data_IF_212068898831
#
_entry.id   IF_212068898831
#
_cell.length_a   1.000
_cell.length_b   1.000
_cell.length_c   1.000
_cell.angle_alpha   90.00
_cell.angle_beta   90.00
_cell.angle_gamma   90.00
#
_symmetry.space_group_name_H-M   'P 1'
#
loop_
_entity.id
_entity.type
_entity.pdbx_description
1 polymer ?
#
# COMPACT_ATOMS: atom_id res chain seq x y z
N UNK A 1 -4.12 -22.98 17.84
CA UNK A 1 -3.91 -21.36 18.73
C UNK A 1 -3.24 -21.90 20.09
N UNK A 2 -1.73 -22.08 19.77
CA UNK A 2 -1.26 -22.40 20.95
C UNK A 2 -1.68 -21.05 22.22
N UNK A 3 -2.07 -22.02 23.65
CA UNK A 3 -2.64 -21.14 24.80
C UNK A 3 -1.85 -20.80 25.76
N UNK A 4 -0.16 -21.16 25.68
CA UNK A 4 0.95 -20.90 26.91
C UNK A 4 2.15 -19.72 25.88
N UNK A 5 2.04 -18.90 26.98
CA UNK A 5 3.28 -17.91 25.89
C UNK A 5 4.13 -18.34 27.04
N UNK A 6 5.40 -18.52 26.61
CA UNK A 6 6.80 -19.07 27.37
C UNK A 6 7.58 -17.26 27.40
N UNK A 7 8.17 -17.10 28.71
CA UNK A 7 8.94 -15.74 28.64
C UNK A 7 10.23 -16.42 28.92
N UNK A 8 11.01 -16.00 27.92
CA UNK A 8 13.16 -16.58 27.75
C UNK A 8 13.78 -15.94 28.76
N UNK A 9 14.15 -15.75 29.14
CA UNK A 9 15.92 -15.08 29.90
C UNK A 9 17.10 -15.33 29.31
N UNK A 10 17.64 -14.79 28.10
CA UNK A 10 19.03 -15.13 28.25
C UNK A 10 20.10 -14.74 29.39
N UNK A 11 21.45 -15.98 29.49
CA UNK A 11 22.43 -16.02 30.32
C UNK A 11 23.47 -14.78 29.36
N UNK A 12 24.25 -14.73 30.48
CA UNK A 12 25.82 -13.28 29.90
C UNK A 12 26.22 -13.93 28.38
N UNK A 13 26.41 -15.68 28.19
CA UNK A 13 26.54 -15.76 27.25
C UNK A 13 25.99 -15.77 26.06
N UNK A 14 24.62 -15.49 25.68
CA UNK A 14 23.65 -15.47 24.71
C UNK A 14 22.70 -14.58 24.30
N UNK A 15 22.69 -13.76 23.35
CA UNK A 15 22.33 -12.24 22.77
C UNK A 15 20.98 -12.36 22.62
N UNK A 16 19.92 -11.73 23.44
CA UNK A 16 18.55 -11.57 23.26
C UNK A 16 18.37 -11.23 21.72
N UNK A 17 18.74 -10.57 20.95
CA UNK A 17 18.55 -10.07 19.76
C UNK A 17 18.59 -11.13 18.73
N UNK A 18 19.86 -11.59 18.91
CA UNK A 18 20.31 -12.73 18.02
C UNK A 18 19.27 -14.59 18.37
N UNK A 19 18.95 -14.76 19.41
CA UNK A 19 17.87 -15.27 20.01
C UNK A 19 16.67 -15.51 19.21
N UNK A 20 16.32 -14.04 19.42
CA UNK A 20 15.01 -14.02 18.45
C UNK A 20 15.07 -14.23 17.20
N UNK A 21 16.16 -13.67 16.28
CA UNK A 21 16.35 -13.90 14.80
C UNK A 21 16.32 -15.68 14.50
N UNK A 22 17.32 -16.40 15.41
CA UNK A 22 17.49 -17.92 15.41
C UNK A 22 15.88 -18.41 15.53
N UNK A 23 15.10 -18.24 16.56
CA UNK A 23 13.56 -18.36 16.43
C UNK A 23 12.89 -18.31 15.16
N UNK A 24 13.00 -16.65 14.65
CA UNK A 24 12.78 -16.94 13.42
C UNK A 24 12.72 -17.35 12.51
N UNK A 25 14.32 -17.99 12.20
CA UNK A 25 14.52 -18.78 11.18
C UNK A 25 14.26 -19.95 11.48
N UNK A 26 14.44 -20.79 12.71
CA UNK A 26 14.28 -22.05 13.39
C UNK A 26 12.74 -22.34 13.10
N UNK A 27 12.04 -21.29 13.03
CA UNK A 27 10.38 -21.85 12.83
C UNK A 27 10.07 -21.75 11.67
N UNK A 28 11.22 -20.84 10.65
CA UNK A 28 10.48 -20.88 9.01
C UNK A 28 11.56 -21.99 8.50
N UNK A 29 11.85 -22.26 8.81
CA UNK A 29 13.15 -23.92 8.13
C UNK A 29 12.64 -25.08 8.40
N UNK A 30 11.62 -24.83 9.31
CA UNK A 30 10.69 -26.25 10.26
C UNK A 30 12.03 -26.70 11.30
N UNK A 31 12.59 -26.39 11.85
CA UNK A 31 13.92 -26.98 12.31
C UNK A 31 13.27 -26.75 14.21
N UNK A 32 12.03 -26.09 14.48
CA UNK A 32 10.98 -26.36 15.58
C UNK A 32 9.93 -27.40 15.28
N UNK A 33 9.90 -28.23 14.78
CA UNK A 33 9.10 -29.23 14.07
C UNK A 33 9.08 -30.33 14.94
N UNK A 34 10.06 -30.76 14.87
CA UNK A 34 10.54 -31.95 16.07
C UNK A 34 9.95 -32.04 17.33
N UNK A 35 9.88 -30.39 17.97
CA UNK A 35 9.36 -29.97 19.44
C UNK A 35 8.30 -29.68 19.54
N UNK A 36 7.58 -29.62 18.30
CA UNK A 36 6.42 -29.43 18.66
C UNK A 36 5.36 -30.63 18.93
N UNK A 37 4.69 -31.35 20.10
CA UNK A 37 3.68 -31.88 20.30
C UNK A 37 2.09 -31.70 19.80
N UNK A 38 1.49 -32.33 19.60
CA UNK A 38 -0.09 -32.67 19.30
C UNK A 38 -0.51 -32.63 17.72
N UNK A 39 -1.29 -33.84 17.07
CA UNK A 39 -1.62 -33.65 15.93
C UNK A 39 -2.42 -32.27 14.86
N UNK A 40 -3.49 -32.49 16.10
CA UNK A 40 -4.58 -31.18 15.18
C UNK A 40 -4.11 -29.78 16.31
N UNK A 41 -3.60 -29.78 16.87
CA UNK A 41 -2.95 -28.23 17.84
C UNK A 41 -1.00 -28.86 17.74
N UNK A 42 -0.19 -28.14 17.47
CA UNK A 42 1.03 -28.03 17.63
C UNK A 42 1.41 -27.26 18.54
N UNK A 43 1.99 -27.93 20.08
CA UNK A 43 2.73 -27.08 21.04
C UNK A 43 3.79 -27.45 21.26
N UNK A 44 4.03 -26.14 21.63
CA UNK A 44 5.83 -25.78 22.12
C UNK A 44 5.98 -26.01 23.58
N UNK A 45 6.11 -27.00 24.52
CA UNK A 45 6.13 -27.49 25.51
C UNK A 45 7.35 -26.68 26.07
N UNK A 46 7.36 -26.04 27.57
CA UNK A 46 8.46 -25.58 28.27
C UNK A 46 9.62 -26.51 28.61
N UNK A 47 9.49 -27.86 28.32
CA UNK A 47 10.51 -29.15 28.37
C UNK A 47 11.18 -29.16 26.92
N UNK A 48 10.64 -29.42 25.70
CA UNK A 48 10.91 -28.84 24.38
C UNK A 48 11.74 -27.49 24.57
N UNK A 49 11.40 -26.56 25.00
CA UNK A 49 12.38 -25.58 24.92
C UNK A 49 13.44 -25.68 25.64
N UNK A 50 13.21 -26.61 26.32
CA UNK A 50 15.24 -26.59 27.24
C UNK A 50 15.42 -27.19 26.53
N UNK A 51 15.45 -28.36 26.17
CA UNK A 51 15.89 -29.37 24.87
C UNK A 51 16.22 -28.64 23.62
N UNK A 52 15.94 -27.15 23.23
CA UNK A 52 16.14 -26.70 21.71
C UNK A 52 17.83 -26.46 21.58
N UNK A 53 18.23 -26.95 20.79
CA UNK A 53 19.70 -26.56 20.42
C UNK A 53 20.30 -25.32 19.39
N UNK A 54 20.94 -24.48 20.61
CA UNK A 54 21.16 -23.63 19.71
C UNK A 54 22.65 -23.18 18.94
N UNK A 55 22.74 -22.88 18.24
CA UNK A 55 24.30 -22.06 17.65
C UNK A 55 24.68 -21.37 18.52
N UNK A 56 25.97 -21.54 19.31
CA UNK A 56 26.04 -20.12 20.38
C UNK A 56 27.75 -19.78 19.73
N UNK A 57 27.96 -18.78 19.15
CA UNK A 57 29.02 -18.15 18.08
C UNK A 57 29.73 -17.43 19.14
N UNK A 58 30.73 -17.26 18.52
CA UNK A 58 30.80 -16.02 19.94
C UNK A 58 30.34 -14.63 19.81
N UNK A 59 30.37 -14.04 21.79
CA UNK A 59 29.38 -12.93 21.64
C UNK A 59 29.18 -11.32 20.43
N UNK A 60 30.46 -11.16 19.95
CA UNK A 60 30.78 -10.20 18.65
C UNK A 60 29.91 -10.65 17.80
N UNK A 61 30.32 -11.88 17.48
CA UNK A 61 29.56 -12.49 15.74
C UNK A 61 27.73 -12.48 16.33
N UNK A 62 27.29 -12.77 17.42
CA UNK A 62 26.17 -12.52 18.00
C UNK A 62 25.71 -11.40 17.79
N UNK A 63 26.25 -10.40 18.13
CA UNK A 63 25.91 -8.82 18.24
C UNK A 63 25.79 -8.86 16.49
N UNK A 64 26.60 -8.74 16.11
CA UNK A 64 26.68 -8.10 14.70
C UNK A 64 25.96 -9.36 13.57
N UNK A 65 25.57 -10.37 13.76
CA UNK A 65 24.21 -10.74 13.32
C UNK A 65 22.85 -10.00 13.62
N UNK A 66 22.29 -10.33 14.51
CA UNK A 66 21.55 -9.03 15.07
C UNK A 66 21.43 -7.99 14.86
N UNK A 67 22.85 -7.25 14.47
CA UNK A 67 22.68 -5.90 14.17
C UNK A 67 22.63 -5.60 12.93
N UNK A 68 22.82 -6.44 12.14
CA UNK A 68 22.72 -6.50 10.37
C UNK A 68 20.83 -7.06 10.30
N UNK A 69 20.84 -7.58 11.06
CA UNK A 69 19.33 -8.05 10.50
C UNK A 69 17.96 -7.00 11.59
N UNK A 70 18.32 -6.55 12.23
CA UNK A 70 17.77 -5.79 12.82
C UNK A 70 17.49 -4.30 12.10
N UNK A 71 18.64 -3.83 11.44
CA UNK A 71 18.78 -2.66 10.74
C UNK A 71 17.98 -3.18 9.51
N UNK A 72 17.38 -3.98 8.70
CA UNK A 72 16.74 -4.60 7.79
C UNK A 72 15.75 -5.05 8.15
N UNK A 73 15.71 -5.05 8.91
CA UNK A 73 13.55 -4.91 10.29
C UNK A 73 13.67 -3.37 10.53
N UNK A 74 14.42 -2.64 10.45
CA UNK A 74 13.73 -1.61 10.45
C UNK A 74 13.50 -0.66 9.32
N UNK A 75 14.48 -0.83 8.56
CA UNK A 75 14.10 -0.49 6.97
C UNK A 75 13.23 -1.22 6.35
N UNK A 76 12.57 -2.47 6.79
CA UNK A 76 11.06 -3.03 6.12
C UNK A 76 10.10 -2.13 6.84
N UNK A 77 10.08 -2.56 8.19
CA UNK A 77 9.16 -1.24 9.08
C UNK A 77 8.88 0.33 8.58
N UNK A 78 10.05 1.00 8.04
CA UNK A 78 10.22 2.23 7.60
C UNK A 78 9.52 1.47 6.21
N UNK A 79 9.69 1.43 5.36
CA UNK A 79 9.22 1.37 3.92
C UNK A 79 7.46 1.10 4.21
N UNK A 80 7.14 0.10 4.74
CA UNK A 80 5.87 -0.24 5.25
C UNK A 80 4.98 1.08 5.67
N UNK A 81 5.55 1.83 6.95
CA UNK A 81 4.82 2.77 7.25
C UNK A 81 4.85 4.11 5.92
N UNK A 82 5.60 3.98 5.38
CA UNK A 82 6.03 5.01 3.84
C UNK A 82 4.82 4.52 2.80
N UNK A 83 4.67 3.54 2.61
CA UNK A 83 3.77 2.89 1.56
C UNK A 83 2.21 3.29 2.58
N UNK A 84 2.14 2.92 3.69
CA UNK A 84 1.01 3.03 4.30
C UNK A 84 0.21 4.61 4.30
N UNK A 85 1.33 5.16 4.46
CA UNK A 85 1.18 6.92 4.14
C UNK A 85 1.29 7.34 2.38
N UNK A 86 1.86 6.80 1.57
CA UNK A 86 1.51 6.79 0.00
C UNK A 86 0.33 6.63 -0.06
N UNK A 87 -0.02 5.56 0.18
CA UNK A 87 -1.93 4.54 0.16
C UNK A 87 -2.64 5.46 0.78
N UNK A 88 -2.44 6.22 1.55
CA UNK A 88 -3.61 7.83 2.39
C UNK A 88 -3.67 8.47 2.12
N UNK A 89 -2.65 9.31 1.29
CA UNK A 89 -2.31 10.39 0.43
C UNK A 89 -3.06 9.86 -0.70
N UNK A 90 -2.63 8.75 -1.40
CA UNK A 90 -3.52 8.55 -2.28
C UNK A 90 -5.06 8.33 -2.84
N UNK A 91 -5.39 7.94 -1.73
CA UNK A 91 -6.92 7.69 -1.09
C UNK A 91 -7.56 9.06 -0.94
N UNK A 92 -7.22 9.75 -0.19
CA UNK A 92 -7.01 11.69 0.06
C UNK A 92 -7.38 12.01 -1.24
N UNK A 93 -6.25 12.21 -1.87
CA UNK A 93 -6.02 12.78 -3.31
C UNK A 93 -7.32 12.14 -4.37
N UNK A 94 -7.74 10.82 -4.34
CA UNK A 94 -8.48 10.44 -5.09
C UNK A 94 -10.28 10.75 -4.44
N UNK A 95 -10.59 10.66 -3.30
CA UNK A 95 -11.38 11.37 -3.24
C UNK A 95 -12.04 12.47 -3.25
N UNK A 96 -10.59 13.75 -3.49
CA UNK A 96 -10.75 14.84 -3.06
C UNK A 96 -11.37 15.25 -4.78
N UNK A 97 -10.54 14.23 -5.72
CA UNK A 97 -10.58 14.62 -7.19
C UNK A 97 -11.77 13.93 -7.71
N UNK A 98 -12.23 12.93 -7.71
CA UNK A 98 -13.27 12.25 -8.33
C UNK A 98 -14.01 11.74 -7.38
N UNK A 99 -14.66 11.84 -5.89
CA UNK A 99 -15.52 11.78 -5.47
C UNK A 99 -15.91 13.47 -4.97
N UNK A 100 -15.59 14.19 -4.17
CA UNK A 100 -15.89 15.56 -3.83
C UNK A 100 -15.71 16.78 -4.92
N UNK A 101 -15.20 16.10 -5.60
CA UNK A 101 -14.53 17.39 -7.06
C UNK A 101 -14.57 18.69 -6.95
N UNK A 102 -12.89 18.44 -5.79
CA UNK A 102 -12.79 19.97 -5.02
C UNK A 102 -12.28 20.33 -6.49
N UNK A 103 -11.27 20.35 -6.85
CA UNK A 103 -10.38 20.71 -7.82
C UNK A 103 -11.57 21.49 -9.12
N UNK A 104 -12.68 20.93 -9.41
CA UNK A 104 -14.08 21.40 -10.25
C UNK A 104 -14.15 21.97 -9.58
N UNK A 105 -14.64 22.44 -8.60
CA UNK A 105 -15.49 23.51 -7.19
C UNK A 105 -14.45 24.41 -7.55
N UNK A 106 -13.30 24.59 -7.02
CA UNK A 106 -11.84 25.16 -7.10
C UNK A 106 -12.33 26.19 -8.35
N UNK A 107 -11.97 25.22 -9.77
CA UNK A 107 -11.79 26.26 -11.09
C UNK A 107 -13.48 27.04 -11.61
N UNK A 108 -14.96 26.12 -11.16
CA UNK A 108 -16.32 26.35 -10.80
C UNK A 108 -16.41 27.90 -10.70
N UNK A 109 -15.54 28.00 -8.90
CA UNK A 109 -15.61 29.16 -8.51
C UNK A 109 -14.91 30.34 -8.49
N UNK A 110 -13.46 30.09 -9.47
CA UNK A 110 -12.67 30.69 -9.67
C UNK A 110 -13.28 31.43 -11.16
N UNK A 111 -13.96 30.74 -11.69
CA UNK A 111 -14.89 31.25 -13.66
C UNK A 111 -16.20 31.89 -12.81
N UNK A 112 -16.16 31.93 -11.90
CA UNK A 112 -17.58 32.35 -11.66
C UNK A 112 -19.26 31.78 -12.31
N UNK A 113 -18.47 30.08 -12.47
CA UNK A 113 -19.74 29.23 -12.63
C UNK A 113 -20.59 28.42 -11.62
N UNK A 114 -21.96 28.42 -11.93
CA UNK A 114 -22.79 27.73 -11.10
C UNK A 114 -22.10 26.57 -10.37
N UNK A 115 -22.30 26.33 -9.47
CA UNK A 115 -21.87 25.11 -8.29
C UNK A 115 -23.32 24.62 -7.95
N UNK A 116 -24.05 22.89 -8.59
CA UNK A 116 -25.00 22.47 -8.52
C UNK A 116 -25.36 22.52 -7.03
N UNK A 117 -26.60 22.32 -6.25
CA UNK A 117 -27.25 22.22 -5.29
C UNK A 117 -26.30 21.22 -4.11
N UNK A 118 -26.67 19.93 -4.38
CA UNK A 118 -26.00 18.98 -4.00
C UNK A 118 -24.32 19.22 -3.73
N UNK A 119 -23.42 19.96 -4.21
CA UNK A 119 -22.04 19.99 -4.25
C UNK A 119 -21.83 21.49 -3.28
N UNK A 120 -22.92 22.38 -3.06
CA UNK A 120 -22.92 23.91 -2.51
C UNK A 120 -22.20 23.89 -1.15
N UNK A 121 -22.53 22.94 -0.48
CA UNK A 121 -22.20 23.02 1.04
C UNK A 121 -20.61 22.01 0.57
N UNK A 122 -20.49 21.61 -0.81
CA UNK A 122 -18.79 21.29 -0.34
C UNK A 122 -17.95 22.76 -0.87
N UNK A 123 -18.59 23.12 -1.83
CA UNK A 123 -18.19 24.26 -2.38
C UNK A 123 -17.67 25.77 -1.34
N UNK A 124 -19.11 25.83 0.13
CA UNK A 124 -18.47 26.89 1.09
C UNK A 124 -17.60 25.88 1.93
N UNK A 125 -17.45 25.15 1.67
CA UNK A 125 -16.23 24.07 2.76
C UNK A 125 -14.98 24.34 2.27
N UNK A 126 -14.57 24.64 1.13
CA UNK A 126 -13.43 25.11 0.26
C UNK A 126 -13.32 26.28 0.04
N UNK A 127 -14.42 27.14 0.20
CA UNK A 127 -14.07 28.61 0.14
C UNK A 127 -13.80 28.88 1.29
N UNK A 128 -14.41 28.26 2.61
CA UNK A 128 -14.04 28.64 3.84
C UNK A 128 -12.50 28.31 4.14
N UNK A 129 -11.91 27.74 3.52
CA UNK A 129 -10.65 27.12 3.83
C UNK A 129 -9.26 28.26 2.89
N UNK A 130 -9.62 28.88 2.44
CA UNK A 130 -8.96 29.97 1.54
C UNK A 130 -7.61 29.73 1.43
N UNK A 131 -5.91 30.61 2.05
CA UNK A 131 -4.96 30.40 1.73
C UNK A 131 -4.80 28.73 2.22
N UNK A 132 -5.28 28.25 2.78
CA UNK A 132 -4.88 26.95 3.54
C UNK A 132 -5.21 25.78 2.74
N UNK A 133 -5.97 26.17 1.08
CA UNK A 133 -6.95 25.15 0.21
C UNK A 133 -5.33 24.70 -0.60
N UNK A 134 -4.50 25.18 -0.13
CA UNK A 134 -3.04 25.13 -0.97
C UNK A 134 -3.41 24.75 -2.71
N UNK A 135 -3.57 25.30 -3.80
CA UNK A 135 -4.13 25.29 -5.15
C UNK A 135 -2.87 24.40 -5.03
N UNK A 136 -3.83 23.27 -6.47
CA UNK A 136 -3.15 22.68 -7.16
C UNK A 136 -2.12 22.86 -8.41
N UNK A 137 -0.96 22.66 -8.53
CA UNK A 137 0.05 23.16 -9.32
C UNK A 137 -0.79 23.16 -10.59
N UNK A 138 -0.37 24.38 -11.27
CA UNK A 138 -0.78 24.71 -12.36
C UNK A 138 -1.32 23.87 -13.83
N UNK A 139 -0.15 23.23 -14.06
CA UNK A 139 -0.45 22.07 -14.89
C UNK A 139 -1.02 20.70 -14.93
N UNK A 140 -1.68 20.28 -13.15
CA UNK A 140 -2.72 19.85 -13.07
C UNK A 140 -4.01 20.33 -12.98
N UNK A 141 -4.12 21.43 -12.42
CA UNK A 141 -5.14 22.56 -12.20
C UNK A 141 -6.35 22.64 -13.40
N UNK A 142 -5.34 22.88 -14.74
CA UNK A 142 -5.94 22.87 -15.94
C UNK A 142 -6.39 21.66 -16.57
N UNK A 143 -6.01 20.25 -16.08
CA UNK A 143 -6.51 19.07 -16.29
C UNK A 143 -8.00 19.06 -16.17
N UNK A 144 -8.37 19.86 -15.17
CA UNK A 144 -10.06 19.79 -14.59
C UNK A 144 -10.71 20.83 -15.21
N UNK A 145 -12.38 20.50 -15.06
CA UNK A 145 -12.97 21.09 -15.89
C UNK A 145 -13.09 22.44 -14.75
N UNK A 146 -14.23 23.60 -15.32
CA UNK A 146 -14.54 24.67 -14.59
C UNK A 146 -16.19 24.34 -14.36
N UNK A 147 -16.45 23.36 -14.84
CA UNK A 147 -18.35 23.15 -15.19
C UNK A 147 -18.71 21.82 -14.66
N UNK A 148 -19.92 21.84 -14.02
CA UNK A 148 -20.78 20.40 -13.94
C UNK A 148 -21.83 20.67 -15.01
N UNK A 149 -22.28 19.35 -15.37
CA UNK A 149 -23.41 18.84 -15.97
C UNK A 149 -24.30 17.65 -15.60
N UNK A 150 -25.12 17.82 -15.76
CA UNK A 150 -26.08 16.57 -15.05
C UNK A 150 -26.10 15.59 -16.01
N UNK A 151 -26.13 14.09 -15.25
CA UNK A 151 -26.12 13.13 -16.20
C UNK A 151 -26.96 12.31 -15.52
N UNK A 152 -27.99 11.67 -16.55
CA UNK A 152 -28.98 10.88 -15.84
C UNK A 152 -28.77 9.84 -15.02
N UNK A 153 -27.61 8.90 -15.47
CA UNK A 153 -26.98 7.81 -14.90
C UNK A 153 -25.93 7.83 -13.31
N UNK A 154 -25.37 9.12 -13.36
CA UNK A 154 -24.24 9.65 -12.62
C UNK A 154 -24.38 10.58 -11.89
N UNK A 155 -25.77 11.71 -12.06
CA UNK A 155 -26.36 12.78 -10.85
C UNK A 155 -25.12 13.77 -12.07
N UNK A 156 -24.97 14.92 -10.98
CA UNK A 156 -23.97 16.33 -11.84
C UNK A 156 -22.66 15.24 -11.20
N UNK A 157 -21.99 15.52 -12.40
CA UNK A 157 -20.73 15.05 -13.21
C UNK A 157 -19.47 16.55 -13.48
N UNK A 158 -18.67 16.52 -13.29
CA UNK A 158 -17.46 17.35 -14.00
C UNK A 158 -17.83 17.35 -15.71
N UNK A 159 -17.81 18.79 -16.24
CA UNK A 159 -17.98 18.62 -17.87
C UNK A 159 -17.08 18.26 -18.80
N UNK A 160 -17.49 17.18 -19.56
CA UNK A 160 -16.30 16.20 -20.27
C UNK A 160 -16.68 14.99 -19.79
N UNK A 161 -17.24 14.84 -18.56
CA UNK A 161 -16.82 12.99 -17.94
C UNK A 161 -18.31 12.36 -18.23
N UNK A 162 -18.30 11.02 -18.92
CA UNK A 162 -19.23 10.09 -19.24
C UNK A 162 -18.38 8.95 -18.59
N UNK A 163 -19.58 7.75 -18.32
CA UNK A 163 -19.38 6.49 -18.56
C UNK A 163 -20.09 5.96 -20.21
N UNK A 164 -18.43 5.26 -20.50
CA UNK A 164 -18.97 4.44 -21.87
C UNK A 164 -18.27 3.20 -21.65
N UNK A 165 -18.76 2.43 -22.84
CA UNK A 165 -18.33 0.81 -22.78
C UNK A 165 -16.26 0.72 -23.14
N UNK A 166 -15.59 0.49 -22.88
CA UNK A 166 -14.08 0.57 -22.97
C UNK A 166 -14.33 0.16 -24.23
N UNK A 167 -14.95 -0.94 -24.71
CA UNK A 167 -14.55 -0.71 -26.45
C UNK A 167 -15.00 0.13 -27.31
N UNK A 168 -16.08 1.58 -27.12
CA UNK A 168 -15.90 2.73 -27.51
C UNK A 168 -14.76 3.57 -27.63
N UNK A 169 -13.97 3.17 -26.33
CA UNK A 169 -12.64 4.28 -26.46
C UNK A 169 -11.07 3.70 -27.48
N UNK A 170 -11.44 1.94 -27.76
CA UNK A 170 -10.35 1.76 -28.62
C UNK A 170 -10.80 0.61 -29.76
N UNK A 171 -10.26 1.34 -30.75
CA UNK A 171 -10.10 -0.14 -31.91
C UNK A 171 -9.71 -1.60 -31.63
N UNK A 172 -10.35 -2.39 -31.00
CA UNK A 172 -9.38 -3.47 -30.97
C UNK A 172 -9.09 -4.10 -32.31
N UNK A 173 -7.52 -4.02 -32.89
CA UNK A 173 -7.07 -4.68 -33.71
C UNK A 173 -7.31 -6.17 -33.55
N UNK A 174 -8.63 -6.85 -34.39
CA UNK A 174 -8.72 -8.22 -34.24
C UNK A 174 -7.97 -8.62 -34.97
N UNK A 175 -6.95 -9.71 -34.86
CA UNK A 175 -6.30 -10.76 -35.32
C UNK A 175 -5.63 -10.65 -36.83
N UNK A 176 -5.10 -9.94 -36.84
CA UNK A 176 -3.80 -10.53 -37.64
C UNK A 176 -3.08 -12.10 -37.76
N UNK A 177 -3.38 -12.91 -37.88
CA UNK A 177 -2.86 -13.89 -38.22
C UNK A 177 -0.89 -13.62 -38.42
N UNK A 178 -0.37 -13.37 -37.00
CA UNK A 178 0.72 -13.21 -37.19
C UNK A 178 1.59 -13.99 -37.59
N UNK A 179 2.69 -14.15 -38.65
CA UNK A 179 3.40 -14.89 -39.28
C UNK A 179 4.11 -15.31 -38.27
N UNK A 180 4.57 -16.21 -37.54
CA UNK A 180 5.71 -16.02 -36.67
C UNK A 180 7.34 -15.73 -37.17
N UNK A 181 7.35 -15.03 -38.09
CA UNK A 181 9.11 -14.14 -38.06
C UNK A 181 8.85 -13.03 -38.28
N UNK A 182 7.38 -12.43 -37.74
CA UNK A 182 7.10 -10.93 -37.11
C UNK A 182 6.84 -10.72 -35.97
N UNK A 183 7.68 -11.47 -35.21
CA UNK A 183 7.89 -11.67 -33.63
C UNK A 183 8.98 -10.39 -33.41
N UNK A 184 8.65 -9.28 -33.31
CA UNK A 184 9.64 -8.30 -32.62
C UNK A 184 9.84 -8.22 -30.84
N UNK A 185 10.98 -8.68 -30.49
CA UNK A 185 10.47 -8.75 -28.72
C UNK A 185 10.23 -7.32 -28.19
N UNK A 186 11.07 -6.35 -28.90
CA UNK A 186 10.50 -4.70 -28.78
C UNK A 186 9.90 -3.90 -28.68
N UNK A 187 8.51 -4.03 -29.39
CA UNK A 187 7.11 -3.90 -29.14
C UNK A 187 6.92 -2.49 -29.89
N UNK A 188 8.29 -2.09 -31.12
CA UNK A 188 7.78 -0.84 -31.73
C UNK A 188 6.81 -1.48 -32.99
N UNK A 189 5.50 -0.93 -33.49
CA UNK A 189 4.81 -1.57 -34.12
C UNK A 189 4.87 -0.21 -35.08
N UNK A 190 5.24 -0.84 -36.14
CA UNK A 190 5.46 0.77 -37.45
C UNK A 190 4.35 1.47 -37.97
#
# INVERSE_FOLDING_TARGET
IQKALHRIRVKEKLDNRFLHYWFLLSGRNGALEPYFTGTTIKHLTGKAIVELEIPLPPKAEQKAIAHILGTLDDKIELNRQMNATLEAMAQALFKSWFVDFDPVIDNALAAGNPIPEPLQVRAEARKALGDQRKPLPEAIQKQFPSRFVFNEDMGWVPEGWEARSIGDAFSLLGGHPFKSGEYVDDGQYG
#
